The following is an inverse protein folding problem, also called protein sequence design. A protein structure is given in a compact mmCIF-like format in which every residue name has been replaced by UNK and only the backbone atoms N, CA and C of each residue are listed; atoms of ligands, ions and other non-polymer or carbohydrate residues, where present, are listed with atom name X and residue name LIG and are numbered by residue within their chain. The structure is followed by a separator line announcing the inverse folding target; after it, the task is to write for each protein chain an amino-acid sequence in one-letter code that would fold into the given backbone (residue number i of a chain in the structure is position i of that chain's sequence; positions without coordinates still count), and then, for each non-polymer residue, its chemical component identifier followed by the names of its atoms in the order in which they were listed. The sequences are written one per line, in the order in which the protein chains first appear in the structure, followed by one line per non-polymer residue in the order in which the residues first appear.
data_IF_951635365136
#
_entry.id   IF_951635365136
#
_cell.length_a   1.000
_cell.length_b   1.000
_cell.length_c   1.000
_cell.angle_alpha   90.00
_cell.angle_beta   90.00
_cell.angle_gamma   90.00
#
_symmetry.space_group_name_H-M   'P 1'
#
loop_
_entity.id
_entity.type
_entity.pdbx_description
1 polymer ?
#
# COMPACT_ATOMS: atom_id res chain seq x y z
N UNK A 1 9.40 -8.00 -30.59
CA UNK A 1 8.58 -8.46 -29.96
C UNK A 1 9.04 -8.41 -28.64
N UNK A 2 8.71 -7.45 -27.73
CA UNK A 2 8.54 -7.29 -26.22
C UNK A 2 7.10 -6.95 -26.35
N UNK A 3 6.28 -7.85 -26.01
CA UNK A 3 5.22 -6.84 -25.10
C UNK A 3 5.43 -6.74 -23.45
N UNK A 4 5.66 -5.39 -23.19
CA UNK A 4 5.83 -4.62 -21.97
C UNK A 4 4.73 -5.29 -21.41
N UNK A 5 4.89 -5.49 -20.05
CA UNK A 5 3.88 -6.58 -18.98
C UNK A 5 3.27 -5.02 -18.96
N UNK A 6 2.55 -4.64 -18.36
CA UNK A 6 1.23 -3.43 -18.02
C UNK A 6 1.24 -3.86 -16.70
N UNK A 7 1.34 -2.81 -16.01
CA UNK A 7 1.08 -2.99 -14.46
C UNK A 7 0.43 -1.60 -13.56
N UNK A 8 -0.16 -1.88 -12.26
CA UNK A 8 0.07 -0.16 -11.78
C UNK A 8 1.08 -0.22 -10.70
N UNK A 9 1.69 0.92 -10.71
CA UNK A 9 3.09 1.11 -10.19
C UNK A 9 2.80 2.03 -8.82
N UNK A 10 3.12 1.11 -7.87
CA UNK A 10 3.18 1.71 -6.60
C UNK A 10 4.58 2.32 -5.97
N UNK A 11 4.10 3.77 -5.27
CA UNK A 11 5.47 4.48 -4.93
C UNK A 11 6.05 3.38 -3.32
N UNK A 12 7.53 3.40 -4.09
CA UNK A 12 7.63 2.24 -2.49
C UNK A 12 8.36 3.28 -1.28
N UNK A 13 8.09 5.00 -1.45
CA UNK A 13 8.28 5.53 -0.26
C UNK A 13 6.70 5.71 0.64
N UNK A 14 5.91 6.43 -0.60
CA UNK A 14 4.16 6.96 0.20
C UNK A 14 3.60 5.61 -0.03
N UNK A 15 3.38 4.84 -0.94
CA UNK A 15 2.28 3.59 -1.12
C UNK A 15 1.33 4.11 -1.89
N UNK A 16 1.07 5.36 -2.96
CA UNK A 16 0.26 5.79 -3.22
C UNK A 16 0.18 4.67 -4.78
N UNK A 17 -0.76 4.40 -5.29
CA UNK A 17 -0.48 3.75 -6.72
C UNK A 17 -1.04 4.45 -8.36
N UNK A 18 -0.91 4.12 -9.12
CA UNK A 18 -0.38 4.92 -10.22
C UNK A 18 -1.93 4.28 -11.44
N UNK A 19 -2.07 5.04 -12.68
CA UNK A 19 -2.89 4.45 -13.33
C UNK A 19 -1.56 2.84 -14.32
N UNK A 20 -2.91 2.31 -14.84
CA UNK A 20 -2.09 1.64 -15.39
C UNK A 20 -1.25 1.85 -16.77
N UNK A 21 0.28 1.31 -16.54
CA UNK A 21 1.25 1.64 -17.63
C UNK A 21 1.96 0.80 -17.83
N UNK A 22 3.19 0.95 -19.21
CA UNK A 22 4.44 -0.02 -19.46
C UNK A 22 5.22 0.07 -19.11
N UNK A 23 5.23 1.34 -18.01
CA UNK A 23 6.51 1.95 -17.21
C UNK A 23 6.28 2.66 -16.52
N UNK A 24 7.08 2.66 -15.04
CA UNK A 24 6.69 3.69 -13.98
C UNK A 24 6.74 4.84 -14.49
N UNK A 25 5.97 5.89 -13.32
CA UNK A 25 5.68 7.12 -13.75
C UNK A 25 6.66 7.94 -13.45
N UNK A 26 7.15 9.13 -14.43
CA UNK A 26 8.78 9.88 -14.06
C UNK A 26 8.71 10.59 -12.92
N UNK A 27 7.42 10.79 -11.79
CA UNK A 27 7.66 11.08 -10.96
C UNK A 27 6.27 10.38 -9.35
N UNK A 28 6.57 10.83 -8.49
CA UNK A 28 5.07 10.86 -7.73
C UNK A 28 4.75 12.02 -7.12
N UNK A 29 4.08 12.46 -7.56
CA UNK A 29 3.14 13.99 -7.05
C UNK A 29 2.84 13.73 -5.85
N UNK A 30 3.09 12.92 -5.34
CA UNK A 30 3.07 12.99 -3.82
C UNK A 30 4.35 13.15 -2.95
N UNK A 31 4.95 11.97 -3.26
CA UNK A 31 6.12 12.46 -2.77
C UNK A 31 7.15 13.77 -2.95
N UNK A 32 6.89 14.27 -4.31
CA UNK A 32 7.39 15.69 -4.59
C UNK A 32 6.53 16.85 -4.09
N UNK A 33 5.71 16.42 -3.79
CA UNK A 33 4.70 17.96 -2.50
C UNK A 33 5.86 18.33 -1.56
N UNK A 34 6.36 19.41 -1.16
CA UNK A 34 6.87 20.08 -0.15
C UNK A 34 6.31 19.74 1.34
N UNK A 35 5.49 19.11 1.09
CA UNK A 35 4.60 18.75 2.99
C UNK A 35 5.58 17.15 3.07
N UNK A 36 5.43 16.23 1.50
CA UNK A 36 6.09 15.06 1.90
C UNK A 36 7.85 14.73 1.83
N UNK A 37 8.35 13.57 1.11
CA UNK A 37 9.78 13.84 0.84
C UNK A 37 9.67 12.24 0.11
N UNK A 38 10.96 12.54 -0.61
CA UNK A 38 11.49 11.12 -1.47
C UNK A 38 12.36 10.67 -0.47
N UNK A 39 12.17 8.79 -0.43
CA UNK A 39 12.93 8.32 -0.17
C UNK A 39 14.50 8.04 -0.52
N UNK A 40 15.32 8.03 0.34
CA UNK A 40 17.36 7.56 0.37
C UNK A 40 17.37 7.30 -0.79
N UNK A 41 16.72 6.36 -1.59
CA UNK A 41 17.11 5.56 -3.06
C UNK A 41 16.43 6.48 -3.90
N UNK A 42 16.15 7.38 -3.97
CA UNK A 42 14.87 8.07 -5.02
C UNK A 42 13.51 7.43 -5.09
N UNK A 43 13.10 7.56 -5.83
CA UNK A 43 11.97 7.05 -6.14
C UNK A 43 11.86 5.88 -7.06
N UNK A 44 11.28 4.72 -6.14
CA UNK A 44 11.22 3.70 -6.05
C UNK A 44 10.10 3.21 -6.61
N UNK A 45 9.91 2.10 -7.52
CA UNK A 45 8.57 1.35 -7.68
C UNK A 45 8.15 -0.13 -7.72
N UNK A 46 7.18 -0.01 -7.15
CA UNK A 46 6.97 -2.01 -6.91
C UNK A 46 5.71 -2.35 -8.02
N UNK A 47 4.99 -3.21 -7.81
CA UNK A 47 3.74 -3.62 -7.81
C UNK A 47 3.08 -4.69 -7.42
N UNK A 48 1.85 -4.71 -7.21
CA UNK A 48 0.79 -5.68 -6.37
C UNK A 48 1.09 -7.05 -6.38
N UNK A 49 1.74 -7.30 -7.67
CA UNK A 49 2.20 -8.50 -7.65
C UNK A 49 4.00 -9.16 -7.09
N UNK A 50 4.57 -8.00 -6.94
CA UNK A 50 5.58 -7.80 -6.72
C UNK A 50 5.52 -8.02 -5.30
N UNK A 51 4.31 -6.99 -4.71
CA UNK A 51 4.37 -6.80 -3.06
C UNK A 51 3.65 -8.17 -2.43
N UNK A 52 3.11 -9.20 -2.87
CA UNK A 52 2.55 -10.04 -2.42
C UNK A 52 3.61 -11.33 -2.28
N UNK A 53 4.53 -10.95 -2.69
CA UNK A 53 5.72 -12.30 -2.92
C UNK A 53 6.83 -11.78 -1.72
N UNK A 54 7.02 -10.38 -1.27
CA UNK A 54 7.64 -10.34 -0.33
C UNK A 54 6.57 -9.43 1.12
N UNK A 55 6.12 -9.29 1.16
CA UNK A 55 4.64 -8.69 1.67
C UNK A 55 3.68 -9.55 2.29
N UNK A 56 3.21 -9.37 3.31
CA UNK A 56 1.75 -9.90 4.22
C UNK A 56 0.82 -8.63 5.23
N UNK A 57 0.08 -8.95 4.90
CA UNK A 57 -0.63 -7.73 5.93
C UNK A 57 -1.12 -8.68 7.25
N UNK A 58 -0.72 -7.86 8.34
CA UNK A 58 -1.18 -8.42 9.97
C UNK A 58 -2.15 -7.56 10.01
N UNK A 59 -2.92 -8.42 10.73
CA UNK A 59 -4.32 -8.26 11.31
C UNK A 59 -4.27 -8.21 12.92
N UNK A 60 -4.01 -7.16 13.63
CA UNK A 60 -4.01 -7.66 15.48
C UNK A 60 -4.99 -6.55 15.71
N UNK A 61 -5.41 -7.25 16.99
CA UNK A 61 -6.40 -6.48 18.04
C UNK A 61 -5.61 -5.61 18.22
N UNK A 62 -6.15 -4.23 18.52
CA UNK A 62 -5.72 -3.39 19.57
C UNK A 62 -6.27 -3.38 20.62
N UNK A 63 -7.79 -3.12 20.77
CA UNK A 63 -8.92 -2.79 21.52
C UNK A 63 -10.06 -3.96 21.34
N UNK A 64 -11.04 -4.06 22.10
CA UNK A 64 -12.14 -4.59 21.72
C UNK A 64 -12.62 -4.14 21.14
N UNK A 65 -13.24 -4.61 19.76
CA UNK A 65 -13.80 -3.78 18.56
C UNK A 65 -12.71 -2.98 17.40
N UNK A 66 -11.21 -2.92 17.91
CA UNK A 66 -10.63 -1.83 16.99
C UNK A 66 -9.45 -2.95 16.52
N UNK A 67 -9.32 -3.24 15.38
CA UNK A 67 -8.17 -3.91 14.54
C UNK A 67 -7.45 -3.00 13.84
N UNK A 68 -5.85 -3.08 14.20
CA UNK A 68 -5.25 -2.66 12.59
C UNK A 68 -4.83 -3.67 11.93
N UNK A 69 -4.85 -3.09 10.99
CA UNK A 69 -3.99 -3.82 9.23
C UNK A 69 -3.09 -3.31 8.59
N UNK A 70 -1.87 -3.65 9.06
CA UNK A 70 -0.14 -2.98 8.60
C UNK A 70 0.28 -4.47 7.55
N UNK A 71 1.38 -3.90 6.30
CA UNK A 71 1.58 -4.44 5.76
C UNK A 71 3.41 -4.76 6.87
N UNK A 72 3.59 -6.65 6.59
CA UNK A 72 4.84 -6.83 7.57
C UNK A 72 5.65 -7.50 6.42
N UNK A 73 7.01 -7.21 5.81
CA UNK A 73 7.64 -5.86 6.56
C UNK A 73 7.64 -4.62 6.54
N UNK A 74 7.49 -3.19 7.24
CA UNK A 74 7.27 -1.70 6.91
C UNK A 74 7.21 -1.12 5.27
N UNK A 75 6.35 -0.86 4.76
CA UNK A 75 6.23 -0.62 3.50
C UNK A 75 5.54 0.74 3.58
N UNK A 76 6.29 1.25 2.88
CA UNK A 76 5.92 3.09 2.27
C UNK A 76 6.20 3.80 3.87
N UNK A 77 5.38 4.70 3.97
CA UNK A 77 5.77 5.63 5.82
C UNK A 77 4.99 4.90 6.63
N UNK A 78 4.59 3.39 6.38
CA UNK A 78 4.48 2.59 7.69
C UNK A 78 2.86 2.97 7.45
N UNK A 79 2.17 3.58 6.53
CA UNK A 79 0.57 3.51 6.65
C UNK A 79 0.03 2.00 7.71
N UNK A 80 -0.75 2.17 8.33
CA UNK A 80 -1.81 1.44 8.81
C UNK A 80 -3.35 1.57 8.71
N UNK A 81 -4.30 0.59 8.29
CA UNK A 81 -5.56 0.64 8.08
C UNK A 81 -6.33 0.51 9.42
N UNK A 82 -7.17 1.02 9.96
CA UNK A 82 -7.75 0.43 10.99
C UNK A 82 -9.13 -0.04 10.59
N UNK A 83 -10.04 -1.70 11.29
CA UNK A 83 -11.71 -2.24 11.32
C UNK A 83 -12.08 -1.65 12.93
N UNK A 84 -12.81 -0.88 12.58
CA UNK A 84 -13.28 -0.53 14.05
C UNK A 84 -15.14 -1.03 13.68
N UNK A 85 -15.52 -2.14 14.62
CA UNK A 85 -16.73 -2.96 14.95
C UNK A 85 -17.29 -2.25 15.91
N UNK A 86 -18.63 -2.05 15.54
CA UNK A 86 -19.88 -1.67 16.57
C UNK A 86 -20.78 -2.59 15.97
N UNK A 87 -21.88 -2.07 17.42
CA UNK A 87 -22.96 -3.01 17.35
C UNK A 87 -24.22 -2.11 16.17
N UNK A 88 -23.64 -1.57 15.50
CA UNK A 88 -24.25 -0.74 14.83
C UNK A 88 -23.93 -0.92 12.51
N UNK A 89 -22.53 -1.08 13.10
CA UNK A 89 -21.60 -1.24 12.08
C UNK A 89 -20.48 -1.48 12.10
N UNK A 90 -19.50 -1.82 11.12
CA UNK A 90 -18.29 -1.26 11.33
C UNK A 90 -17.59 -0.01 9.80
N UNK A 91 -16.72 0.06 10.41
CA UNK A 91 -15.80 1.49 9.59
C UNK A 91 -14.35 0.71 9.78
N UNK A 92 -14.02 0.46 8.30
CA UNK A 92 -12.61 0.74 7.57
C UNK A 92 -12.18 2.06 7.53
N UNK A 93 -11.20 2.46 8.38
CA UNK A 93 -10.60 4.20 8.65
C UNK A 93 -9.08 3.76 7.55
N UNK A 94 -8.98 4.71 6.67
CA UNK A 94 -7.51 4.20 5.93
C UNK A 94 -7.90 3.22 4.82
N UNK A 95 -6.90 3.42 3.77
CA UNK A 95 -6.85 2.40 3.05
C UNK A 95 -5.02 1.65 3.20
N UNK A 96 -4.88 0.89 2.45
CA UNK A 96 -3.54 -0.36 2.58
C UNK A 96 -3.49 -0.50 1.08
N UNK A 97 -2.20 -0.59 0.66
CA UNK A 97 -1.35 -0.58 -0.34
C UNK A 97 -1.32 -1.69 -1.16
N UNK A 98 -1.57 -3.17 0.32
CA UNK A 98 -1.33 -4.76 0.11
C UNK A 98 -2.55 -4.87 -0.27
N UNK A 99 -3.15 -5.35 -1.07
CA UNK A 99 -4.42 -6.72 -1.01
C UNK A 99 -3.76 -7.87 -1.57
N UNK A 100 -3.82 -8.86 -0.86
CA UNK A 100 -3.42 -10.43 -0.90
C UNK A 100 -4.72 -11.39 -0.70
N UNK A 101 -4.68 -12.44 -0.63
CA UNK A 101 -5.97 -13.41 -0.75
C UNK A 101 -6.08 -13.40 0.49
N UNK A 102 -5.11 -13.59 1.98
CA UNK A 102 -5.46 -13.82 3.24
C UNK A 102 -6.00 -11.95 3.80
N UNK A 103 -5.87 -11.26 2.90
CA UNK A 103 -6.58 -10.20 3.47
C UNK A 103 -8.12 -9.97 3.30
N UNK A 104 -8.48 -10.96 2.20
CA UNK A 104 -10.03 -11.07 1.85
C UNK A 104 -10.68 -12.10 2.47
N UNK A 105 -9.94 -13.40 2.81
CA UNK A 105 -10.70 -14.35 3.47
C UNK A 105 -11.35 -14.27 4.58
#
# INVERSE_FOLDING_TARGET
PYTRVMAHHICMTCGVQFPLSSTPPACCFISEDEREFIGINGQVWTTRQEMVSNYENKIVLEEPGLYSIRSEPQFAIGQRAFLVQTSCGNILWDCISLLDQSTID
#
